data_IF_885078096258
#
_entry.id   IF_885078096258
#
_cell.length_a   1.000
_cell.length_b   1.000
_cell.length_c   1.000
_cell.angle_alpha   90.00
_cell.angle_beta   90.00
_cell.angle_gamma   90.00
#
_symmetry.space_group_name_H-M   'P 1'
#
loop_
_entity.id
_entity.type
_entity.pdbx_description
1 polymer ?
#
# COMPACT_ATOMS: atom_id res chain seq x y z
N UNK A 1 10.94 31.32 -31.02
CA UNK A 1 9.40 31.96 -30.91
C UNK A 1 8.29 31.85 -31.60
N UNK A 2 8.93 30.11 -32.28
CA UNK A 2 7.28 29.40 -31.97
C UNK A 2 6.31 28.92 -30.96
N UNK A 3 7.20 29.26 -29.90
CA UNK A 3 6.89 28.69 -28.40
C UNK A 3 6.33 29.77 -28.00
N UNK A 4 6.41 30.84 -28.09
CA UNK A 4 5.63 31.98 -27.61
C UNK A 4 4.02 32.00 -28.67
N UNK A 5 4.08 31.56 -29.73
CA UNK A 5 3.09 31.69 -30.85
C UNK A 5 1.94 30.91 -29.93
N UNK A 6 2.60 29.81 -29.61
CA UNK A 6 1.42 28.06 -28.96
C UNK A 6 1.19 28.66 -27.88
N UNK A 7 1.70 29.13 -26.96
CA UNK A 7 1.62 30.04 -26.16
C UNK A 7 0.20 30.80 -26.00
N UNK A 8 0.49 32.05 -27.12
CA UNK A 8 -1.15 33.00 -26.95
C UNK A 8 -2.13 32.14 -28.06
N UNK A 9 -1.81 31.30 -28.98
CA UNK A 9 -3.18 30.23 -29.26
C UNK A 9 -3.51 29.74 -27.90
N UNK A 10 -2.90 29.09 -26.95
CA UNK A 10 -3.55 28.31 -25.93
C UNK A 10 -4.78 29.41 -25.23
N UNK A 11 -4.51 31.00 -25.04
CA UNK A 11 -4.93 31.64 -24.57
C UNK A 11 -5.67 32.55 -25.15
N UNK A 12 -6.04 32.21 -26.69
CA UNK A 12 -6.96 33.60 -27.18
C UNK A 12 -8.11 32.01 -28.34
N UNK A 13 -8.11 30.54 -28.04
CA UNK A 13 -8.88 29.63 -28.82
C UNK A 13 -10.18 29.50 -27.77
N UNK A 14 -10.75 30.73 -27.16
CA UNK A 14 -12.45 30.32 -26.38
C UNK A 14 -13.41 29.67 -26.96
N UNK A 15 -13.36 29.32 -28.16
CA UNK A 15 -14.30 29.10 -28.81
C UNK A 15 -14.78 27.99 -27.90
N UNK A 16 -16.30 28.34 -27.15
CA UNK A 16 -17.71 27.35 -26.41
C UNK A 16 -17.30 26.06 -27.07
N UNK A 17 -16.24 25.01 -26.02
CA UNK A 17 -16.40 23.39 -26.88
C UNK A 17 -17.77 23.24 -25.83
N UNK A 18 -18.93 23.14 -26.65
CA UNK A 18 -20.12 22.45 -26.25
C UNK A 18 -20.31 21.00 -25.52
N UNK A 19 -19.01 20.61 -24.75
CA UNK A 19 -19.25 19.15 -24.35
C UNK A 19 -20.30 18.51 -23.07
N UNK A 20 -21.08 17.73 -23.34
CA UNK A 20 -21.57 17.49 -22.10
C UNK A 20 -20.94 16.66 -21.23
N UNK A 21 -20.83 16.89 -20.43
CA UNK A 21 -19.72 16.29 -19.44
C UNK A 21 -20.45 15.30 -18.89
N UNK A 22 -20.62 13.39 -18.83
CA UNK A 22 -21.55 13.05 -18.45
C UNK A 22 -22.20 13.58 -16.35
N UNK A 23 -22.60 13.65 -16.52
CA UNK A 23 -23.42 14.35 -15.04
C UNK A 23 -22.51 13.48 -14.19
N UNK A 24 -22.06 14.51 -13.26
CA UNK A 24 -21.30 13.48 -12.10
C UNK A 24 -22.70 12.92 -11.20
N UNK A 25 -22.97 11.50 -11.59
CA UNK A 25 -24.14 11.14 -10.59
C UNK A 25 -24.09 10.86 -9.08
N UNK A 26 -24.76 12.29 -8.55
CA UNK A 26 -24.75 12.63 -7.59
C UNK A 26 -25.72 11.84 -6.17
N UNK A 27 -24.90 11.07 -6.21
CA UNK A 27 -24.86 9.80 -4.87
C UNK A 27 -24.10 10.54 -3.55
N UNK A 28 -25.34 10.89 -3.32
CA UNK A 28 -25.28 11.73 -1.48
C UNK A 28 -24.58 10.74 -0.56
N UNK A 29 -22.94 10.75 -0.32
CA UNK A 29 -22.31 10.97 0.69
C UNK A 29 -23.00 9.91 1.73
N UNK A 30 -21.66 8.86 0.99
CA UNK A 30 -21.21 8.32 2.73
C UNK A 30 -19.92 7.65 2.12
N UNK A 31 -18.66 7.44 2.47
CA UNK A 31 -17.29 6.79 1.77
C UNK A 31 -17.87 5.19 1.52
N UNK A 32 -17.86 5.01 0.55
CA UNK A 32 -17.96 3.36 0.51
C UNK A 32 -17.32 2.75 1.27
N UNK A 33 -16.43 3.08 1.25
CA UNK A 33 -15.23 2.05 2.44
C UNK A 33 -15.86 2.35 3.76
N UNK A 34 -16.10 1.47 4.60
CA UNK A 34 -16.44 1.31 5.82
C UNK A 34 -16.47 0.37 6.63
N UNK A 35 -15.92 0.63 8.12
CA UNK A 35 -15.53 -1.05 8.39
C UNK A 35 -16.70 -1.91 8.92
N UNK A 36 -16.65 -2.84 8.73
CA UNK A 36 -17.67 -4.18 9.58
C UNK A 36 -17.72 -3.75 10.39
N UNK A 37 -19.00 -4.56 11.78
CA UNK A 37 -19.71 -3.89 12.49
C UNK A 37 -18.53 -4.18 13.76
N UNK A 38 -18.43 -3.66 14.90
CA UNK A 38 -17.51 -2.90 16.01
C UNK A 38 -17.42 -4.43 16.28
N UNK A 39 -18.05 -5.26 16.48
CA UNK A 39 -17.79 -6.41 17.19
C UNK A 39 -16.76 -7.39 16.20
N UNK A 40 -16.80 -7.08 15.19
CA UNK A 40 -16.28 -8.19 14.39
C UNK A 40 -14.82 -7.30 13.96
N UNK A 41 -14.93 -5.91 13.75
CA UNK A 41 -13.26 -5.49 13.58
C UNK A 41 -12.69 -5.90 14.85
N UNK A 42 -13.44 -5.75 16.76
CA UNK A 42 -12.48 -6.06 17.62
C UNK A 42 -12.59 -7.65 17.60
N UNK A 43 -13.13 -8.28 17.43
CA UNK A 43 -12.67 -9.94 17.11
C UNK A 43 -11.86 -9.91 16.12
N UNK A 44 -10.92 -9.05 15.21
CA UNK A 44 -10.09 -9.50 14.40
C UNK A 44 -9.04 -8.54 14.72
N UNK A 45 -9.30 -7.74 15.57
CA UNK A 45 -7.58 -6.85 16.12
C UNK A 45 -7.39 -8.12 17.31
N UNK A 46 -7.98 -8.68 18.02
CA UNK A 46 -7.66 -9.11 19.09
C UNK A 46 -7.41 -10.52 18.70
N UNK A 47 -8.14 -11.55 17.09
CA UNK A 47 -7.54 -12.61 16.57
C UNK A 47 -5.81 -12.69 15.88
N UNK A 48 -5.59 -11.11 15.65
CA UNK A 48 -4.42 -10.97 15.30
C UNK A 48 -2.99 -10.62 16.39
N UNK A 49 -3.87 -10.05 17.31
CA UNK A 49 -3.00 -9.39 18.17
C UNK A 49 -2.87 -8.18 18.42
N UNK A 50 -3.67 -7.10 17.28
CA UNK A 50 -3.21 -6.05 17.04
C UNK A 50 -3.20 -4.78 18.62
N UNK A 51 -3.80 -5.39 19.51
CA UNK A 51 -3.35 -4.02 20.83
C UNK A 51 -1.91 -4.37 21.65
N UNK A 52 -1.38 -5.36 21.03
CA UNK A 52 0.11 -5.66 21.61
C UNK A 52 1.10 -5.31 20.65
N UNK A 53 1.11 -5.67 19.42
CA UNK A 53 1.52 -5.10 18.17
C UNK A 53 1.48 -3.66 17.94
N UNK A 54 0.15 -2.68 17.88
CA UNK A 54 0.20 -1.31 17.67
C UNK A 54 1.26 -0.57 18.61
N UNK A 55 1.66 -0.54 20.08
CA UNK A 55 2.64 -0.54 21.29
C UNK A 55 4.10 -0.47 20.10
N UNK A 56 4.10 -1.67 19.82
CA UNK A 56 5.90 -1.78 19.12
C UNK A 56 5.73 -1.10 17.78
N UNK A 57 4.74 -0.89 17.37
CA UNK A 57 4.71 0.35 16.30
C UNK A 57 4.84 1.62 16.50
N UNK A 58 3.73 1.91 17.40
CA UNK A 58 3.70 3.43 17.95
C UNK A 58 5.07 3.72 18.82
N UNK A 59 5.60 3.25 18.95
CA UNK A 59 7.29 3.46 20.32
C UNK A 59 8.09 4.46 19.17
N UNK A 60 8.50 5.25 19.88
CA UNK A 60 9.55 6.27 19.23
C UNK A 60 10.40 5.94 19.79
N UNK A 61 11.46 4.95 19.84
CA UNK A 61 12.71 4.86 20.50
C UNK A 61 13.85 5.35 19.65
N UNK A 62 13.91 6.45 18.89
CA UNK A 62 14.44 7.14 18.07
C UNK A 62 13.78 8.62 17.53
N UNK A 63 13.56 9.33 18.58
CA UNK A 63 12.21 10.27 18.38
C UNK A 63 12.88 11.27 17.19
N UNK A 64 14.69 11.20 16.95
CA UNK A 64 15.06 12.11 15.88
C UNK A 64 14.90 11.41 14.53
N UNK A 65 15.18 10.40 14.42
CA UNK A 65 14.99 9.64 12.88
C UNK A 65 13.77 10.12 12.40
N UNK A 66 13.33 10.51 11.46
CA UNK A 66 12.18 10.91 10.84
C UNK A 66 11.29 9.89 10.12
N UNK A 67 12.21 8.54 9.45
CA UNK A 67 11.18 7.51 9.38
C UNK A 67 11.25 6.34 9.99
N UNK A 68 11.51 6.51 11.32
CA UNK A 68 10.84 5.21 11.96
C UNK A 68 9.33 5.24 12.19
N UNK A 69 8.37 6.08 12.30
CA UNK A 69 7.48 5.91 12.16
C UNK A 69 6.73 4.60 10.85
N UNK A 70 7.23 5.09 9.86
CA UNK A 70 7.08 4.43 9.04
C UNK A 70 8.19 2.91 8.70
N UNK A 71 9.67 3.29 9.16
CA UNK A 71 10.48 2.33 8.38
C UNK A 71 10.35 0.89 9.48
N UNK A 72 10.58 1.59 11.03
CA UNK A 72 10.07 0.26 12.44
C UNK A 72 8.78 -0.91 11.59
N UNK A 73 7.75 -0.06 11.34
CA UNK A 73 6.15 -1.38 11.05
C UNK A 73 7.30 -2.01 10.00
N UNK A 74 7.43 -1.38 8.79
CA UNK A 74 7.96 -2.12 7.48
C UNK A 74 9.06 -3.20 7.90
N UNK A 75 10.06 -3.04 8.68
CA UNK A 75 10.82 -3.46 9.14
C UNK A 75 10.25 -4.69 9.95
N UNK A 76 9.51 -4.58 10.72
CA UNK A 76 8.60 -5.65 11.62
C UNK A 76 7.90 -6.49 10.45
N UNK A 77 7.37 -6.15 9.69
CA UNK A 77 6.65 -6.81 8.76
C UNK A 77 7.38 -7.60 7.96
N UNK A 78 8.62 -6.98 7.76
CA UNK A 78 9.89 -8.19 6.90
C UNK A 78 10.21 -9.17 7.58
N UNK A 79 10.47 -8.53 9.20
CA UNK A 79 10.53 -10.11 9.79
C UNK A 79 9.65 -11.06 10.06
N UNK A 80 8.17 -10.69 10.05
CA UNK A 80 6.89 -11.39 10.20
C UNK A 80 6.71 -12.31 8.73
N UNK A 81 7.22 -11.72 7.92
CA UNK A 81 7.96 -12.12 6.74
C UNK A 81 8.69 -13.89 6.64
N UNK A 82 9.64 -13.46 7.44
CA UNK A 82 11.31 -14.03 7.60
C UNK A 82 10.26 -15.43 8.36
N UNK A 83 9.38 -15.39 9.45
CA UNK A 83 8.55 -15.97 10.10
C UNK A 83 7.57 -16.80 9.36
N UNK A 84 6.55 -16.34 7.86
CA UNK A 84 5.87 -17.31 7.39
C UNK A 84 7.13 -18.31 6.57
N UNK A 85 8.73 -17.71 6.35
CA UNK A 85 9.35 -18.36 5.32
C UNK A 85 9.80 -20.00 6.05
N UNK A 86 10.26 -19.61 7.55
CA UNK A 86 10.25 -21.03 8.40
C UNK A 86 8.91 -21.92 8.39
N UNK A 87 7.74 -21.21 8.43
CA UNK A 87 6.78 -21.77 9.00
C UNK A 87 6.58 -22.58 7.97
N UNK A 88 6.54 -22.00 6.45
CA UNK A 88 5.90 -23.09 5.36
C UNK A 88 7.15 -23.95 5.12
N UNK A 89 8.33 -23.67 5.26
CA UNK A 89 9.93 -24.15 5.31
C UNK A 89 9.18 -25.55 5.94
N UNK A 90 9.15 -25.57 7.49
CA UNK A 90 8.61 -26.53 8.26
C UNK A 90 7.00 -27.43 8.30
N UNK A 91 6.57 -26.61 6.90
CA UNK A 91 5.51 -27.78 7.32
C UNK A 91 5.26 -28.89 6.67
N UNK A 92 5.26 -30.01 7.38
CA UNK A 92 4.90 -31.14 7.00
C UNK A 92 3.92 -31.80 5.91
N UNK A 93 2.96 -31.17 5.78
CA UNK A 93 1.68 -31.55 5.65
C UNK A 93 1.55 -32.42 3.74
N UNK A 94 1.21 -33.37 3.07
CA UNK A 94 1.48 -34.12 2.12
C UNK A 94 1.46 -33.20 1.09
N UNK A 95 0.14 -32.30 1.30
CA UNK A 95 -0.34 -31.80 -0.29
C UNK A 95 0.39 -30.23 -0.03
N UNK A 96 1.09 -29.88 0.69
CA UNK A 96 1.89 -28.41 0.86
C UNK A 96 2.71 -27.96 -0.47
N UNK A 97 2.12 -27.53 -1.37
CA UNK A 97 3.39 -26.94 -2.54
C UNK A 97 4.39 -26.15 -2.31
N UNK A 98 5.40 -26.39 -1.28
CA UNK A 98 6.45 -25.20 -1.10
C UNK A 98 6.87 -24.53 -2.01
N UNK A 99 7.48 -25.52 -2.80
CA UNK A 99 7.70 -24.91 -3.88
C UNK A 99 7.24 -23.60 -4.33
N UNK A 100 6.03 -23.90 -4.65
CA UNK A 100 5.29 -22.61 -5.33
C UNK A 100 5.15 -21.27 -3.81
N UNK A 101 5.18 -21.41 -2.89
CA UNK A 101 5.48 -20.97 -1.61
C UNK A 101 6.63 -20.13 -1.56
N UNK A 102 7.76 -21.00 -1.84
CA UNK A 102 9.42 -20.37 -1.28
C UNK A 102 8.91 -19.15 -2.71
N UNK A 103 8.51 -19.48 -3.52
CA UNK A 103 8.61 -18.60 -4.99
C UNK A 103 8.12 -17.25 -4.76
N UNK A 104 6.58 -17.24 -3.87
CA UNK A 104 5.89 -16.47 -3.86
C UNK A 104 6.27 -15.82 -2.87
N UNK A 105 6.92 -16.24 -1.64
CA UNK A 105 7.56 -16.04 -0.27
C UNK A 105 9.05 -14.65 -0.61
N UNK A 106 9.83 -15.65 -1.89
CA UNK A 106 10.40 -14.33 -2.33
C UNK A 106 10.35 -13.33 -2.92
N UNK A 107 9.32 -13.50 -4.02
CA UNK A 107 8.82 -12.43 -4.80
C UNK A 107 8.51 -11.24 -3.73
N UNK A 108 7.75 -11.95 -2.94
CA UNK A 108 7.67 -11.00 -1.40
C UNK A 108 8.34 -10.27 -0.41
N UNK A 109 9.48 -10.89 -0.08
CA UNK A 109 10.37 -10.40 0.55
C UNK A 109 11.17 -9.11 -0.27
N UNK A 110 11.53 -9.73 -1.71
CA UNK A 110 12.24 -9.08 -3.07
C UNK A 110 11.52 -7.69 -2.55
N UNK A 111 10.34 -7.88 -3.27
CA UNK A 111 9.43 -6.73 -2.97
C UNK A 111 9.34 -5.50 -1.65
N UNK A 112 9.39 -6.39 -0.23
CA UNK A 112 9.34 -5.87 1.00
C UNK A 112 10.80 -5.10 1.13
N UNK A 113 12.00 -5.68 0.83
CA UNK A 113 13.14 -4.81 0.85
C UNK A 113 13.47 -4.05 0.26
N UNK A 114 13.17 -4.32 -1.25
CA UNK A 114 12.88 -2.84 -2.33
C UNK A 114 12.14 -1.57 -1.84
N UNK A 115 10.89 -1.81 -1.12
CA UNK A 115 10.30 -0.85 -0.58
C UNK A 115 10.82 -0.11 0.44
N UNK A 116 11.49 -1.30 1.77
CA UNK A 116 12.35 -0.42 2.93
C UNK A 116 13.75 0.01 2.10
N UNK A 117 14.53 -0.36 1.24
CA UNK A 117 15.49 0.41 0.55
C UNK A 117 14.96 1.84 0.26
N UNK A 118 14.23 1.91 -0.21
CA UNK A 118 13.29 3.07 -1.28
C UNK A 118 13.26 3.52 0.13
N UNK A 119 12.19 3.91 1.45
CA UNK A 119 12.31 4.65 2.30
C UNK A 119 13.75 5.32 2.79
N UNK A 120 14.57 3.73 2.87
CA UNK A 120 15.91 4.59 3.41
C UNK A 120 16.99 5.43 2.45
N UNK A 121 16.28 5.56 1.38
CA UNK A 121 17.46 6.40 0.20
C UNK A 121 16.50 7.56 0.50
N UNK A 122 15.27 7.80 0.55
CA UNK A 122 14.66 9.29 0.61
C UNK A 122 15.26 9.84 2.28
N UNK A 123 15.73 9.59 2.86
CA UNK A 123 16.35 9.95 3.98
C UNK A 123 17.77 10.52 3.53
N UNK A 124 18.69 10.55 2.41
CA UNK A 124 19.93 10.64 2.12
C UNK A 124 20.05 11.95 1.22
N UNK A 125 19.09 12.75 1.24
CA UNK A 125 18.79 14.02 0.57
C UNK A 125 18.36 14.87 1.80
N UNK A 126 18.56 14.59 2.72
CA UNK A 126 17.95 15.43 4.21
C UNK A 126 19.67 16.54 4.63
N UNK A 127 20.50 16.61 3.53
CA UNK A 127 21.65 17.36 4.18
C UNK A 127 21.51 17.80 5.31
N UNK A 128 20.43 18.96 5.47
CA UNK A 128 19.90 20.17 6.29
C UNK A 128 20.14 19.44 7.81
N UNK A 129 20.10 18.69 8.17
CA UNK A 129 19.81 18.08 9.15
C UNK A 129 20.39 16.60 9.96
N UNK A 130 21.57 16.95 10.27
CA UNK A 130 22.60 15.95 10.92
C UNK A 130 21.78 15.35 11.64
N UNK A 131 21.22 15.85 13.09
CA UNK A 131 20.49 15.29 13.49
C UNK A 131 19.63 14.25 13.74
N UNK A 132 19.04 14.39 12.16
CA UNK A 132 17.80 12.92 11.87
C UNK A 132 18.44 11.43 11.77
N UNK A 133 19.46 11.42 12.00
CA UNK A 133 20.32 10.12 11.50
C UNK A 133 20.01 8.66 11.99
N UNK A 134 19.71 7.60 10.94
CA UNK A 134 19.32 6.38 11.89
C UNK A 134 20.09 5.81 12.42
N UNK A 135 19.59 5.14 13.38
CA UNK A 135 20.43 4.71 14.72
C UNK A 135 21.35 3.39 14.18
N UNK A 136 22.57 3.55 13.99
CA UNK A 136 23.45 2.23 13.15
C UNK A 136 24.67 2.04 14.27
N UNK A 137 25.18 0.90 13.73
CA UNK A 137 25.85 -0.10 14.64
C UNK A 137 26.88 -0.41 13.77
N UNK A 138 28.01 -1.26 14.77
CA UNK A 138 28.84 -2.44 13.88
C UNK A 138 28.56 -3.73 13.72
N UNK A 139 27.68 -3.94 14.57
CA UNK A 139 27.00 -5.12 14.74
C UNK A 139 26.05 -5.50 13.46
N UNK A 140 25.83 -7.07 13.29
CA UNK A 140 24.67 -7.11 12.37
C UNK A 140 23.89 -8.11 14.07
N UNK A 141 22.69 -8.11 13.06
CA UNK A 141 21.51 -9.02 13.83
C UNK A 141 21.42 -9.83 14.59
N UNK A 142 21.38 -10.47 16.11
CA UNK A 142 22.07 -11.77 16.83
C UNK A 142 20.19 -12.04 16.66
N UNK A 143 19.19 -11.18 16.75
CA UNK A 143 17.27 -12.04 16.80
C UNK A 143 16.97 -12.13 15.97
N UNK A 144 17.50 -11.55 14.55
CA UNK A 144 16.57 -11.63 13.28
C UNK A 144 16.42 -13.26 12.94
N UNK A 145 15.47 -13.53 12.22
CA UNK A 145 15.10 -15.12 11.80
C UNK A 145 15.79 -15.20 10.02
N UNK A 146 16.14 -14.65 9.94
CA UNK A 146 17.05 -14.48 8.62
C UNK A 146 18.23 -14.97 8.43
N UNK A 147 18.73 -14.75 10.02
CA UNK A 147 20.19 -16.07 9.98
C UNK A 147 19.65 -17.42 9.88
N UNK A 148 18.64 -17.39 10.75
CA UNK A 148 18.45 -19.21 10.87
C UNK A 148 17.60 -19.77 9.50
N UNK A 149 16.98 -18.77 8.69
CA UNK A 149 16.55 -19.12 7.49
C UNK A 149 17.81 -19.39 6.45
N UNK A 150 18.67 -18.83 6.72
CA UNK A 150 20.02 -18.82 5.49
C UNK A 150 20.99 -19.74 5.99
N UNK A 151 20.76 -20.61 7.35
CA UNK A 151 21.25 -21.89 7.67
C UNK A 151 20.74 -23.21 7.60
N UNK A 152 19.65 -22.83 8.20
CA UNK A 152 18.37 -23.99 8.19
C UNK A 152 18.62 -24.69 6.83
N UNK A 153 18.55 -26.04 6.55
CA UNK A 153 18.85 -27.10 5.24
C UNK A 153 17.27 -26.66 4.37
N UNK A 154 16.24 -26.68 5.52
CA UNK A 154 15.04 -26.44 4.05
C UNK A 154 14.57 -25.15 3.53
N UNK A 155 15.55 -23.93 4.47
CA UNK A 155 15.25 -22.99 3.75
C UNK A 155 16.84 -22.11 3.46
N UNK A 156 17.74 -22.82 3.35
CA UNK A 156 19.08 -22.24 2.97
C UNK A 156 19.21 -20.79 1.53
N UNK A 157 18.82 -21.62 0.88
CA UNK A 157 18.51 -21.48 -1.02
C UNK A 157 17.57 -19.76 -0.86
N UNK A 158 16.55 -19.65 0.05
CA UNK A 158 15.58 -18.52 -0.12
C UNK A 158 17.00 -17.59 0.78
N UNK A 159 16.96 -17.92 1.82
CA UNK A 159 17.78 -17.16 2.92
C UNK A 159 19.34 -16.55 2.21
N UNK A 160 19.72 -17.45 1.64
CA UNK A 160 21.12 -16.80 1.15
C UNK A 160 20.74 -15.95 -0.09
N UNK A 161 19.52 -16.22 -0.89
CA UNK A 161 19.01 -15.48 -2.09
C UNK A 161 18.72 -14.26 -1.31
N UNK A 162 17.72 -13.91 -0.23
CA UNK A 162 17.28 -12.72 0.72
C UNK A 162 18.30 -11.76 0.62
N UNK A 163 19.58 -12.58 1.39
CA UNK A 163 20.70 -11.89 2.13
C UNK A 163 21.77 -11.09 0.45
N UNK A 164 21.63 -11.69 -0.56
CA UNK A 164 22.19 -10.66 -1.87
C UNK A 164 21.06 -9.89 -2.09
N UNK A 165 19.94 -10.24 -1.96
CA UNK A 165 18.45 -9.37 -2.42
C UNK A 165 18.86 -8.06 -1.33
N UNK A 166 19.09 -7.97 -0.29
CA UNK A 166 19.25 -6.80 0.46
C UNK A 166 20.50 -6.32 0.25
N UNK A 167 21.85 -7.00 0.08
CA UNK A 167 23.09 -6.27 -0.79
C UNK A 167 22.86 -5.67 -1.65
N UNK A 168 22.26 -6.03 -2.91
CA UNK A 168 22.19 -5.26 -3.77
C UNK A 168 21.23 -3.98 -3.94
N UNK A 169 19.89 -4.56 -2.76
CA UNK A 169 18.99 -3.02 -2.71
C UNK A 169 19.38 -1.87 -1.98
N UNK A 170 19.87 -2.39 -0.93
CA UNK A 170 20.73 -1.34 0.08
C UNK A 170 21.75 -0.58 -0.27
N UNK A 171 22.02 -1.37 -1.68
CA UNK A 171 23.41 -0.33 -2.38
C UNK A 171 23.57 1.35 -2.31
N UNK A 172 22.41 1.58 -2.67
CA UNK A 172 22.52 3.20 -2.45
C UNK A 172 21.96 3.66 -0.98
N UNK A 173 21.68 3.12 0.05
CA UNK A 173 21.26 3.77 1.31
C UNK A 173 22.95 3.83 1.65
N UNK A 174 22.86 5.35 3.19
CA UNK A 174 23.68 5.22 3.96
C UNK A 174 24.33 4.29 4.88
N UNK A 175 23.22 3.23 4.93
CA UNK A 175 23.64 1.97 5.74
C UNK A 175 23.16 0.87 5.10
N UNK A 176 23.44 -0.46 5.34
CA UNK A 176 22.54 -1.85 5.57
C UNK A 176 21.89 -1.87 6.12
N UNK A 177 20.95 -3.06 5.68
CA UNK A 177 20.37 -3.42 7.53
C UNK A 177 20.99 -4.54 8.53
N UNK A 178 21.82 -4.79 8.12
CA UNK A 178 22.71 -5.74 9.27
C UNK A 178 22.11 -7.04 9.75
N UNK A 179 21.26 -8.05 8.52
CA UNK A 179 21.01 -8.84 8.59
C UNK A 179 22.06 -10.29 8.46
N UNK A 180 23.02 -9.92 8.36
CA UNK A 180 24.11 -10.90 7.78
C UNK A 180 24.11 -10.91 6.50
N UNK A 181 24.14 -10.03 5.75
CA UNK A 181 24.82 -9.57 4.41
C UNK A 181 25.85 -9.13 3.99
N UNK A 182 26.70 -9.55 2.93
CA UNK A 182 27.94 -9.68 2.95
C UNK A 182 28.88 -8.22 2.79
N UNK A 183 27.88 -7.30 3.05
CA UNK A 183 28.18 -5.48 2.91
C UNK A 183 29.72 -5.02 2.17
N UNK A 184 29.50 -5.42 0.79
CA UNK A 184 30.97 -5.04 0.01
C UNK A 184 31.37 -3.60 0.24
N UNK A 185 30.42 -2.48 0.36
CA UNK A 185 30.65 -1.38 0.41
C UNK A 185 30.81 -0.63 1.66
N UNK A 186 31.20 -2.04 2.98
CA UNK A 186 31.83 -1.59 4.23
C UNK A 186 30.70 -0.31 5.20
N UNK A 187 29.79 -0.38 4.75
CA UNK A 187 28.49 0.66 5.38
C UNK A 187 28.12 0.44 6.76
N UNK A 188 28.08 0.96 7.48
CA UNK A 188 27.52 0.88 8.71
C UNK A 188 26.51 0.03 8.82
N UNK A 189 25.83 -1.20 9.67
CA UNK A 189 24.72 -1.34 10.14
C UNK A 189 23.87 -0.68 10.45
N UNK A 190 22.25 -0.92 10.18
CA UNK A 190 20.94 0.01 10.90
C UNK A 190 21.46 -1.49 11.99
N UNK A 191 20.78 -0.60 13.48
CA UNK A 191 20.78 -0.93 14.86
C UNK A 191 19.35 -2.42 14.80
N UNK A 192 19.03 -3.21 14.10
CA UNK A 192 17.91 -3.65 13.30
C UNK A 192 17.34 -4.58 15.17
N UNK A 193 18.32 -4.99 16.12
CA UNK A 193 17.38 -5.74 17.05
C UNK A 193 16.71 -4.17 18.04
N UNK A 194 17.13 -3.25 18.22
CA UNK A 194 16.88 -2.14 18.73
C UNK A 194 15.79 -1.29 18.09
N UNK A 195 15.44 -1.35 16.71
CA UNK A 195 14.53 -0.71 15.80
C UNK A 195 13.39 -1.91 15.91
N UNK A 196 13.71 -3.00 15.20
CA UNK A 196 12.97 -4.07 14.57
C UNK A 196 12.19 -4.95 15.98
N UNK A 197 12.74 -5.18 17.00
CA UNK A 197 12.78 -5.71 18.43
C UNK A 197 12.31 -7.52 17.75
N UNK A 198 12.76 -8.22 17.07
CA UNK A 198 12.37 -9.23 16.74
C UNK A 198 12.17 -10.09 18.41
N UNK A 199 12.76 -10.47 18.83
CA UNK A 199 12.39 -10.97 20.07
C UNK A 199 11.30 -10.67 20.94
N UNK A 200 10.14 -9.41 20.67
CA UNK A 200 9.04 -9.10 21.01
C UNK A 200 8.05 -9.77 19.95
N UNK A 201 8.06 -9.37 18.92
CA UNK A 201 7.86 -9.49 17.72
C UNK A 201 7.06 -11.47 18.06
N UNK A 202 8.23 -12.54 18.05
CA UNK A 202 8.59 -13.67 18.37
C UNK A 202 7.45 -14.16 19.58
N UNK A 203 7.41 -13.41 20.21
CA UNK A 203 6.68 -13.43 21.35
C UNK A 203 4.72 -13.77 20.48
N UNK A 204 4.46 -12.79 19.86
CA UNK A 204 3.09 -12.65 19.06
C UNK A 204 3.16 -13.74 18.13
N UNK A 205 4.23 -15.00 18.23
CA UNK A 205 4.15 -15.52 17.21
C UNK A 205 2.52 -16.81 17.38
N UNK A 206 2.62 -16.70 18.05
CA UNK A 206 1.20 -17.81 18.45
C UNK A 206 0.27 -17.41 18.37
N UNK A 207 -0.88 -17.66 17.43
CA UNK A 207 -2.28 -17.00 17.15
C UNK A 207 -3.15 -17.30 18.48
N UNK A 208 -4.00 -16.73 19.02
CA UNK A 208 -4.97 -16.97 20.15
C UNK A 208 -5.77 -17.97 20.99
N UNK A 209 -5.68 -18.86 18.67
CA UNK A 209 -7.06 -19.62 19.16
C UNK A 209 -5.86 -21.12 19.00
N UNK A 210 -4.96 -20.88 18.97
CA UNK A 210 -3.69 -22.17 18.85
C UNK A 210 -4.17 -23.47 19.34
N UNK A 211 -4.40 -23.23 20.66
CA UNK A 211 -5.11 -24.43 21.75
C UNK A 211 -6.39 -24.73 21.19
N UNK A 212 -7.36 -24.32 20.13
CA UNK A 212 -8.74 -24.45 20.13
C UNK A 212 -9.12 -24.92 18.60
N UNK A 213 -7.93 -24.67 17.80
CA UNK A 213 -7.83 -24.55 16.06
C UNK A 213 -6.85 -25.08 15.86
N UNK A 214 -6.82 -26.91 15.81
CA UNK A 214 -5.50 -27.49 15.06
C UNK A 214 -5.87 -27.66 13.47
N UNK A 215 -5.47 -26.32 12.95
CA UNK A 215 -5.39 -26.35 11.55
C UNK A 215 -4.13 -25.22 11.47
N UNK A 216 -3.27 -25.66 10.61
CA UNK A 216 -1.64 -24.81 10.37
C UNK A 216 -2.25 -23.59 9.48
N UNK A 217 -3.80 -24.05 8.60
CA UNK A 217 -3.88 -23.04 8.05
C UNK A 217 -4.46 -21.26 8.74
N UNK A 218 -4.76 -21.53 9.49
CA UNK A 218 -5.21 -20.62 11.07
C UNK A 218 -3.97 -19.85 10.74
N UNK A 219 -2.61 -20.40 11.47
CA UNK A 219 -1.24 -20.01 11.98
C UNK A 219 -0.99 -19.32 10.25
N UNK A 220 -1.13 -19.67 9.15
CA UNK A 220 -1.01 -19.00 7.86
C UNK A 220 -1.24 -17.68 8.13
N UNK A 221 -3.19 -17.70 8.03
CA UNK A 221 -3.78 -16.24 7.86
C UNK A 221 -3.15 -15.58 9.26
N UNK A 222 -3.34 -16.26 9.63
CA UNK A 222 -2.84 -15.00 11.20
C UNK A 222 -1.33 -14.29 10.70
N UNK A 223 -0.58 -15.07 10.26
CA UNK A 223 0.98 -14.30 9.86
C UNK A 223 0.57 -13.48 8.50
N UNK A 224 -0.20 -14.06 7.68
CA UNK A 224 -0.23 -12.85 6.53
C UNK A 224 -0.70 -11.82 7.06
N UNK A 225 -1.86 -11.67 7.50
CA UNK A 225 -2.22 -10.60 7.98
C UNK A 225 -1.76 -9.68 9.17
N UNK A 226 -0.82 -10.17 10.15
CA UNK A 226 -0.09 -9.45 10.65
C UNK A 226 1.33 -9.18 9.75
N UNK A 227 1.50 -9.30 8.57
CA UNK A 227 2.43 -8.47 7.94
C UNK A 227 1.31 -7.44 6.73
N UNK A 228 0.14 -8.19 6.73
CA UNK A 228 -0.87 -6.55 5.95
C UNK A 228 -1.18 -5.35 7.11
N UNK A 229 -1.30 -5.90 8.30
CA UNK A 229 -1.18 -5.17 9.24
C UNK A 229 -0.31 -4.13 9.65
N UNK A 230 1.01 -4.60 9.83
CA UNK A 230 2.27 -3.75 9.73
C UNK A 230 2.31 -2.77 8.46
N UNK A 231 2.43 -3.48 7.10
CA UNK A 231 2.34 -2.30 6.29
C UNK A 231 1.28 -1.39 6.20
N UNK A 232 0.24 -1.30 6.51
CA UNK A 232 -1.14 -0.94 6.75
C UNK A 232 -0.56 0.68 7.59
N UNK A 233 -0.13 0.05 8.85
CA UNK A 233 0.39 0.76 9.86
C UNK A 233 1.34 1.97 9.34
N UNK A 234 2.62 1.25 8.39
CA UNK A 234 3.08 1.96 8.14
C UNK A 234 3.08 2.96 7.11
N UNK A 235 1.99 2.44 6.44
CA UNK A 235 1.14 3.89 5.29
C UNK A 235 0.54 4.59 5.73
N UNK A 236 -0.13 4.46 6.95
CA UNK A 236 -1.16 6.05 7.82
C UNK A 236 0.21 6.86 8.16
N UNK A 237 0.89 6.07 8.29
CA UNK A 237 2.46 7.30 9.09
C UNK A 237 2.88 7.86 7.85
N UNK A 238 3.21 6.81 6.69
CA UNK A 238 3.51 7.51 5.44
C UNK A 238 2.74 8.72 4.80
N UNK A 239 1.33 8.32 4.59
CA UNK A 239 -0.17 9.61 4.28
C UNK A 239 0.07 10.55 5.41
N UNK A 240 0.36 10.73 6.34
CA UNK A 240 0.16 11.75 7.41
C UNK A 240 1.90 12.44 7.22
N UNK A 241 3.09 11.77 6.55
CA UNK A 241 4.05 12.32 6.22
C UNK A 241 4.03 13.13 4.51
N UNK A 242 3.14 12.49 4.06
CA UNK A 242 2.50 12.95 2.40
C UNK A 242 2.25 14.42 2.68
N UNK A 243 1.28 14.28 3.86
CA UNK A 243 0.62 15.57 3.75
C UNK A 243 1.37 17.04 4.10
N UNK A 244 2.23 16.86 5.40
CA UNK A 244 3.11 17.52 6.25
C UNK A 244 4.08 18.24 4.90
N UNK A 245 4.48 17.47 4.15
CA UNK A 245 5.37 17.37 3.18
C UNK A 245 4.81 18.72 2.43
N UNK A 246 3.72 18.16 1.52
CA UNK A 246 3.13 19.11 0.97
C UNK A 246 2.79 20.32 1.52
N UNK A 247 2.16 20.34 2.70
CA UNK A 247 1.73 21.62 3.41
C UNK A 247 2.73 22.57 3.54
N UNK A 248 4.43 21.59 3.69
CA UNK A 248 5.30 22.20 3.95
C UNK A 248 6.30 23.31 2.25
N UNK A 249 5.73 22.74 1.36
CA UNK A 249 5.78 22.85 0.25
C UNK A 249 6.95 22.06 -0.41
N UNK A 250 7.37 20.99 0.56
CA UNK A 250 8.60 20.13 0.05
C UNK A 250 7.82 19.18 -1.07
N UNK A 251 7.94 19.46 -2.59
CA UNK A 251 7.18 18.89 -3.60
C UNK A 251 7.68 17.57 -3.97
N UNK A 252 8.75 17.88 -4.21
CA UNK A 252 9.69 16.50 -4.97
C UNK A 252 9.57 15.88 -3.89
N UNK A 253 9.82 15.57 -1.94
CA UNK A 253 10.07 14.73 -1.08
C UNK A 253 8.57 13.88 -1.00
N UNK A 254 7.74 15.02 -1.39
CA UNK A 254 6.03 14.62 -1.41
C UNK A 254 5.61 13.34 -2.45
N UNK A 255 6.57 13.40 -3.80
CA UNK A 255 6.27 13.20 -4.83
C UNK A 255 6.79 11.54 -5.22
N UNK A 256 8.09 11.81 -3.75
CA UNK A 256 8.68 10.32 -3.61
C UNK A 256 8.24 9.11 -2.65
N UNK A 257 7.26 9.98 -1.80
CA UNK A 257 6.38 9.24 -0.20
C UNK A 257 5.28 8.94 -1.05
N UNK A 258 4.98 9.80 -2.48
CA UNK A 258 3.41 9.21 -3.24
C UNK A 258 3.64 7.72 -3.53
N UNK A 259 4.84 7.95 -4.42
CA UNK A 259 5.67 6.72 -4.97
C UNK A 259 5.79 5.56 -4.26
N UNK A 260 6.17 5.78 -3.19
CA UNK A 260 6.03 4.84 -1.66
C UNK A 260 5.19 4.05 -1.02
N UNK A 261 4.14 4.73 -1.49
CA UNK A 261 3.13 4.75 -0.94
C UNK A 261 1.90 3.77 -1.96
N UNK A 262 2.22 3.89 -3.22
CA UNK A 262 1.77 3.28 -4.27
C UNK A 262 2.09 1.78 -4.50
N UNK A 263 3.68 1.76 -4.00
CA UNK A 263 4.45 0.56 -4.07
C UNK A 263 3.75 -0.03 -2.77
N UNK A 264 3.66 0.19 -1.30
CA UNK A 264 3.05 -0.40 -0.29
C UNK A 264 1.15 -0.72 -0.59
N UNK A 265 0.51 -0.12 -1.50
CA UNK A 265 -0.68 -0.56 -1.87
C UNK A 265 -0.11 -1.62 -3.03
N UNK A 266 0.35 -2.29 -3.76
CA UNK A 266 1.00 -2.97 -4.51
C UNK A 266 1.44 -3.97 -3.74
N UNK A 267 1.71 -3.99 -2.58
CA UNK A 267 2.80 -4.87 -1.76
C UNK A 267 1.39 -5.57 -1.01
N UNK A 268 0.73 -4.85 -0.49
CA UNK A 268 -0.81 -5.00 0.13
C UNK A 268 -1.38 -6.37 -0.80
N UNK A 269 -1.72 -6.22 -2.12
CA UNK A 269 -1.93 -6.77 -3.29
C UNK A 269 -1.41 -8.55 -2.94
N UNK A 270 -0.13 -8.34 -2.95
CA UNK A 270 1.09 -9.40 -3.33
C UNK A 270 0.68 -10.49 -2.25
N UNK A 271 1.11 -9.78 -0.75
CA UNK A 271 0.84 -10.31 0.41
C UNK A 271 -1.02 -11.06 0.63
N UNK A 272 -2.03 -10.31 0.10
CA UNK A 272 -3.29 -10.79 0.31
C UNK A 272 -3.38 -12.11 -0.69
N UNK A 273 -2.62 -11.91 -2.02
CA UNK A 273 -2.64 -12.92 -2.75
C UNK A 273 -1.96 -14.57 -2.75
N UNK A 274 -1.37 -14.70 -0.99
CA UNK A 274 -0.48 -15.77 -0.71
C UNK A 274 -1.64 -16.42 0.01
N UNK A 275 -2.97 -16.07 0.12
CA UNK A 275 -3.46 -16.82 0.58
C UNK A 275 -4.42 -17.56 -0.76
N UNK A 276 -4.10 -17.57 -2.09
CA UNK A 276 -4.71 -18.23 -2.66
C UNK A 276 -3.86 -19.84 -2.90
N UNK A 277 -2.60 -20.04 -1.77
CA UNK A 277 -1.26 -21.29 -1.44
C UNK A 277 -2.05 -21.55 -0.70
N UNK A 278 -3.37 -21.31 -0.02
CA UNK A 278 -3.83 -22.07 1.19
C UNK A 278 -4.59 -23.15 0.63
N UNK A 279 -4.56 -25.06 1.51
CA UNK A 279 -5.60 -25.20 1.48
C UNK A 279 -6.81 -25.19 1.17
N UNK A 280 -7.89 -25.31 -0.01
CA UNK A 280 -9.59 -24.72 -0.08
C UNK A 280 -10.50 -25.67 1.30
N UNK A 281 -9.99 -26.70 1.49
CA UNK A 281 -10.91 -27.39 2.09
C UNK A 281 -10.32 -27.16 3.72
N UNK A 282 -9.18 -26.67 4.24
CA UNK A 282 -8.98 -26.26 5.74
C UNK A 282 -8.64 -25.02 6.06
N UNK A 283 -8.69 -24.10 4.49
CA UNK A 283 -9.22 -22.70 4.94
C UNK A 283 -10.85 -22.44 5.12
N UNK A 284 -11.65 -23.35 4.14
CA UNK A 284 -12.93 -23.30 4.70
C UNK A 284 -13.58 -23.65 6.35
N UNK A 285 -12.24 -25.37 6.75
CA UNK A 285 -12.86 -24.99 7.89
C UNK A 285 -12.20 -23.78 9.27
N UNK A 286 -11.15 -23.12 8.58
CA UNK A 286 -10.83 -21.83 9.92
C UNK A 286 -11.72 -21.07 9.49
N UNK A 287 -12.48 -20.70 8.46
CA UNK A 287 -13.58 -19.67 7.81
C UNK A 287 -14.55 -20.17 8.62
N UNK A 288 -15.05 -20.98 9.11
CA UNK A 288 -16.26 -21.30 9.74
C UNK A 288 -15.83 -21.26 11.21
N UNK A 289 -14.81 -21.68 11.92
CA UNK A 289 -14.35 -21.31 13.26
C UNK A 289 -14.03 -20.13 13.31
N UNK A 290 -13.77 -18.96 12.72
CA UNK A 290 -13.24 -17.90 13.06
C UNK A 290 -14.72 -17.64 12.59
N UNK A 291 -15.73 -17.95 12.06
CA UNK A 291 -16.94 -17.25 11.64
C UNK A 291 -16.79 -15.53 11.03
N UNK A 292 -15.69 -16.23 9.90
CA UNK A 292 -15.77 -15.11 8.66
C UNK A 292 -17.17 -15.39 7.42
N UNK A 293 -18.24 -14.57 8.62
CA UNK A 293 -19.21 -14.56 7.47
C UNK A 293 -19.95 -13.53 6.03
N UNK A 294 -19.86 -13.33 5.11
CA UNK A 294 -20.21 -12.34 4.27
C UNK A 294 -21.75 -12.06 4.20
N UNK A 295 -22.52 -11.96 5.14
CA UNK A 295 -23.49 -11.77 5.16
C UNK A 295 -24.54 -10.03 4.88
N UNK A 296 -24.00 -9.35 5.10
CA UNK A 296 -24.44 -7.86 5.28
C UNK A 296 -23.22 -7.01 4.15
N UNK A 297 -23.20 -6.03 3.73
CA UNK A 297 -23.36 -4.97 2.75
C UNK A 297 -21.74 -4.58 3.07
N UNK A 298 -21.49 -4.79 4.37
CA UNK A 298 -20.12 -4.37 4.83
C UNK A 298 -19.20 -5.62 5.63
N UNK A 299 -19.51 -6.62 5.32
CA UNK A 299 -18.96 -7.77 6.18
C UNK A 299 -18.03 -8.47 5.59
N UNK A 300 -17.12 -8.12 4.14
CA UNK A 300 -15.42 -8.83 3.87
C UNK A 300 -15.02 -8.51 4.93
N UNK A 301 -14.05 -10.04 4.86
CA UNK A 301 -12.97 -9.91 5.83
C UNK A 301 -11.75 -8.73 6.17
N UNK A 302 -11.65 -8.13 4.80
CA UNK A 302 -10.37 -7.07 4.64
C UNK A 302 -11.03 -6.06 5.48
N UNK A 303 -12.18 -5.56 5.64
CA UNK A 303 -12.86 -4.53 6.21
C UNK A 303 -13.05 -4.66 7.51
N UNK A 304 -12.91 -5.60 8.47
CA UNK A 304 -12.60 -5.82 9.62
C UNK A 304 -11.09 -4.93 10.14
N UNK A 305 -10.42 -4.87 9.24
CA UNK A 305 -9.39 -4.08 9.32
C UNK A 305 -9.66 -2.47 9.25
N UNK A 306 -9.54 -1.85 10.65
CA UNK A 306 -9.60 -0.39 10.78
C UNK A 306 -8.68 0.38 10.11
N UNK A 307 -7.67 -0.08 9.36
CA UNK A 307 -6.55 0.33 9.31
C UNK A 307 -6.27 0.37 8.19
N UNK A 308 -6.60 -0.58 7.28
CA UNK A 308 -7.21 -0.70 6.39
C UNK A 308 -8.18 -0.09 5.53
N UNK A 309 -8.93 0.39 6.18
CA UNK A 309 -10.09 1.24 5.81
C UNK A 309 -9.55 2.98 5.76
N UNK A 310 -9.14 3.37 7.15
CA UNK A 310 -8.57 4.44 7.32
C UNK A 310 -7.43 4.77 5.84
N UNK A 311 -6.03 3.85 6.15
CA UNK A 311 -5.70 3.99 4.52
C UNK A 311 -6.47 4.36 3.26
N UNK A 312 -7.18 3.46 3.09
CA UNK A 312 -8.20 4.11 1.89
C UNK A 312 -9.10 5.00 1.71
N UNK A 313 -9.40 5.59 3.36
CA UNK A 313 -10.28 6.98 2.96
C UNK A 313 -8.86 8.16 3.16
N UNK A 314 -7.58 7.77 3.64
CA UNK A 314 -6.51 8.45 3.48
C UNK A 314 -6.39 8.58 2.39
N UNK A 315 -5.99 8.33 1.90
CA UNK A 315 -5.48 7.81 0.07
C UNK A 315 -6.57 9.23 -0.82
N UNK A 316 -7.71 8.33 -0.48
CA UNK A 316 -8.68 9.50 -1.36
C UNK A 316 -8.60 10.55 -1.40
N UNK A 317 -8.48 11.03 0.66
CA UNK A 317 -8.61 12.68 0.81
C UNK A 317 -7.24 13.32 0.37
N UNK A 318 -6.51 12.64 -0.34
CA UNK A 318 -5.21 13.04 -1.04
C UNK A 318 -5.63 14.44 -2.14
N UNK A 319 -6.68 13.58 -2.62
CA UNK A 319 -7.65 14.70 -3.59
C UNK A 319 -7.74 16.04 -2.72
N UNK A 320 -8.48 16.49 -1.71
CA UNK A 320 -7.82 17.69 -1.18
C UNK A 320 -7.45 18.70 -1.01
N UNK A 321 -5.53 18.27 -1.26
CA UNK A 321 -4.27 18.53 -1.50
C UNK A 321 -4.24 18.98 -3.08
N UNK A 322 -5.02 18.39 -3.93
CA UNK A 322 -4.79 19.01 -5.09
C UNK A 322 -4.75 20.63 -5.32
N UNK A 323 -5.68 21.02 -5.02
CA UNK A 323 -5.72 22.88 -4.98
C UNK A 323 -5.03 23.17 -4.51
N UNK A 324 -4.43 23.18 -3.33
CA UNK A 324 -2.79 23.50 -2.46
C UNK A 324 -1.35 23.26 -4.00
N UNK A 325 -1.79 22.25 -4.22
CA UNK A 325 -0.32 21.75 -5.23
C UNK A 325 -0.54 23.23 -6.11
N UNK A 326 -1.47 22.75 -6.69
CA UNK A 326 -1.84 23.26 -7.99
C UNK A 326 -2.09 25.31 -7.81
N UNK A 327 -1.39 25.52 -6.65
CA UNK A 327 -1.81 26.84 -6.02
C UNK A 327 -3.36 27.87 -6.39
N UNK A 328 -4.29 26.94 -6.36
CA UNK A 328 -5.57 27.12 -6.68
C UNK A 328 -6.22 27.41 -5.27
N UNK A 329 -7.35 28.78 -5.52
CA UNK A 329 -8.32 28.85 -4.12
C UNK A 329 -9.62 28.44 -4.79
N UNK A 330 -9.80 27.11 -3.26
CA UNK A 330 -10.87 26.21 -3.71
C UNK A 330 -12.26 26.61 -3.81
N UNK A 331 -12.42 26.34 -5.09
CA UNK A 331 -13.87 26.46 -5.50
C UNK A 331 -14.78 24.73 -4.89
N UNK A 332 -15.55 24.68 -3.78
CA UNK A 332 -15.92 23.86 -3.62
C UNK A 332 -16.50 22.02 -4.65
N UNK A 333 -16.77 22.52 -5.68
CA UNK A 333 -17.30 21.83 -7.17
C UNK A 333 -15.86 21.05 -7.57
N UNK A 334 -14.62 21.20 -7.83
CA UNK A 334 -13.91 21.18 -8.60
C UNK A 334 -13.65 21.81 -9.89
N UNK A 335 -14.25 22.94 -10.04
CA UNK A 335 -14.66 23.74 -11.08
C UNK A 335 -13.17 23.75 -12.29
N UNK A 336 -13.68 24.25 -12.95
CA UNK A 336 -13.14 25.14 -14.09
C UNK A 336 -11.57 25.22 -14.16
N UNK A 337 -11.35 26.14 -13.15
CA UNK A 337 -10.28 26.71 -12.78
C UNK A 337 -9.61 25.83 -12.45
N UNK A 338 -9.69 24.74 -11.71
CA UNK A 338 -8.59 24.03 -11.20
C UNK A 338 -8.05 22.97 -12.43
N UNK A 339 -8.72 22.59 -13.08
CA UNK A 339 -8.89 21.91 -14.52
C UNK A 339 -8.29 22.89 -15.33
N UNK A 340 -8.23 23.69 -15.74
CA UNK A 340 -7.28 24.73 -16.43
C UNK A 340 -5.91 25.27 -15.96
N UNK A 341 -6.02 25.05 -14.40
CA UNK A 341 -4.71 25.05 -13.61
C UNK A 341 -3.84 24.15 -14.08
N UNK A 342 -4.36 22.71 -14.24
CA UNK A 342 -3.35 21.34 -14.43
C UNK A 342 -3.54 21.62 -15.64
N UNK A 343 -4.31 21.69 -17.00
CA UNK A 343 -3.74 21.84 -18.19
C UNK A 343 -2.24 22.85 -18.36
N UNK A 344 -2.86 23.81 -17.65
CA UNK A 344 -1.65 24.82 -17.47
C UNK A 344 -0.18 24.23 -17.25
N UNK A 345 -0.05 23.65 -16.31
CA UNK A 345 1.08 23.07 -15.51
C UNK A 345 1.85 22.12 -16.40
N UNK A 346 0.82 20.86 -16.81
CA UNK A 346 0.92 20.19 -17.87
C UNK A 346 1.58 20.45 -19.06
N UNK A 347 1.07 21.42 -20.17
CA UNK A 347 1.53 22.43 -21.07
C UNK A 347 3.12 22.79 -21.20
N UNK A 348 3.11 23.39 -19.82
CA UNK A 348 4.30 24.17 -19.93
C UNK A 348 5.56 23.29 -18.88
N UNK A 349 5.37 22.17 -18.47
CA UNK A 349 6.62 21.39 -18.29
C UNK A 349 7.41 21.85 -17.18
N UNK A 350 7.15 23.28 -16.49
CA UNK A 350 8.64 24.09 -15.99
C UNK A 350 8.43 23.64 -14.65
N UNK A 351 7.43 23.18 -13.76
CA UNK A 351 7.37 22.76 -12.44
C UNK A 351 7.19 21.28 -12.17
N UNK A 352 7.97 20.52 -12.40
CA UNK A 352 8.10 18.76 -13.09
C UNK A 352 7.40 18.02 -11.57
N UNK A 353 8.25 18.67 -10.42
CA UNK A 353 7.91 17.94 -9.16
C UNK A 353 6.27 18.24 -9.03
N UNK A 354 5.65 18.84 -9.36
CA UNK A 354 3.88 19.42 -8.96
C UNK A 354 3.31 18.11 -9.65
N UNK A 355 3.54 18.14 -11.00
CA UNK A 355 2.95 17.09 -12.11
C UNK A 355 3.53 15.59 -11.65
N UNK A 356 4.37 15.31 -11.64
CA UNK A 356 4.93 13.51 -10.55
C UNK A 356 4.12 13.62 -9.55
N UNK A 357 4.33 14.53 -8.43
CA UNK A 357 3.05 14.68 -7.07
C UNK A 357 1.93 14.12 -7.63
N UNK A 358 1.25 14.97 -8.69
CA UNK A 358 -0.51 14.25 -9.09
C UNK A 358 -0.22 13.33 -9.77
N UNK A 359 0.65 12.99 -10.40
CA UNK A 359 0.71 11.82 -11.19
C UNK A 359 0.27 10.52 -10.16
N UNK A 360 1.55 10.43 -9.58
CA UNK A 360 1.67 10.34 -8.02
C UNK A 360 0.17 9.53 -7.73
N UNK A 361 -0.06 10.85 -7.05
CA UNK A 361 -1.52 10.33 -6.54
C UNK A 361 -2.19 9.64 -7.09
N UNK A 362 -3.16 9.75 -8.45
CA UNK A 362 -3.44 9.01 -9.33
C UNK A 362 -2.70 7.37 -9.16
N UNK A 363 -2.12 7.61 -9.54
CA UNK A 363 -1.38 5.99 -9.53
C UNK A 363 -1.42 4.97 -7.95
N UNK A 364 -1.39 6.07 -7.40
CA UNK A 364 -2.25 5.54 -5.72
C UNK A 364 -3.61 5.07 -5.60
N UNK A 365 -4.23 6.23 -6.38
CA UNK A 365 -5.35 5.83 -6.50
C UNK A 365 -6.30 3.83 -7.19
N UNK A 366 -4.99 4.17 -8.33
CA UNK A 366 -5.25 2.73 -9.25
C UNK A 366 -4.85 1.91 -9.06
N UNK A 367 -3.56 2.28 -8.06
CA UNK A 367 -3.12 0.47 -7.13
C UNK A 367 -3.94 0.60 -5.90
N UNK A 368 -4.95 1.59 -5.31
CA UNK A 368 -5.61 1.41 -4.12
C UNK A 368 -7.38 0.23 -4.96
N UNK A 369 -7.36 0.79 -5.91
CA UNK A 369 -8.83 0.38 -6.80
C UNK A 369 -8.25 -1.42 -7.09
N UNK A 370 -7.00 -1.43 -7.54
CA UNK A 370 -7.28 -2.75 -8.08
C UNK A 370 -6.38 -3.60 -6.86
N UNK A 371 -6.21 -3.36 -5.61
CA UNK A 371 -6.26 -4.12 -4.35
C UNK A 371 -7.28 -5.06 -4.16
N UNK A 372 -8.64 -3.53 -4.31
CA UNK A 372 -10.06 -4.27 -3.94
C UNK A 372 -10.35 -5.02 -5.22
N UNK A 373 -10.54 -4.66 -6.17
CA UNK A 373 -10.66 -5.63 -7.08
C UNK A 373 -10.31 -7.37 -6.83
N UNK A 374 -8.61 -6.72 -6.98
CA UNK A 374 -8.08 -8.08 -6.70
C UNK A 374 -8.67 -9.20 -5.42
N UNK A 375 -8.91 -8.06 -4.59
CA UNK A 375 -9.38 -8.89 -3.38
C UNK A 375 -10.55 -9.92 -3.43
N UNK A 376 -11.63 -8.85 -4.41
CA UNK A 376 -13.04 -9.57 -4.51
C UNK A 376 -13.00 -10.94 -5.33
N UNK A 377 -11.82 -10.89 -6.69
CA UNK A 377 -11.21 -12.16 -7.15
C UNK A 377 -10.68 -12.99 -6.07
N UNK A 378 -9.72 -12.34 -5.49
CA UNK A 378 -8.95 -13.87 -4.45
C UNK A 378 -10.25 -14.57 -3.66
N UNK A 379 -10.90 -13.89 -2.79
CA UNK A 379 -12.33 -14.44 -2.25
C UNK A 379 -12.91 -15.30 -3.28
N UNK A 380 -13.20 -14.50 -4.09
CA UNK A 380 -13.95 -15.57 -5.56
C UNK A 380 -13.31 -17.39 -5.66
N UNK A 381 -11.96 -17.21 -5.67
CA UNK A 381 -11.24 -18.13 -5.99
C UNK A 381 -11.12 -18.95 -4.78
N UNK A 382 -10.49 -18.16 -3.41
CA UNK A 382 -10.72 -19.48 -2.73
C UNK A 382 -11.84 -19.87 -1.88
N UNK A 383 -13.16 -19.33 -2.10
CA UNK A 383 -14.54 -19.57 -1.39
C UNK A 383 -15.43 -20.10 -2.70
N UNK A 384 -15.34 -19.37 -3.60
CA UNK A 384 -16.20 -19.78 -4.48
C UNK A 384 -16.84 -18.35 -5.13
N UNK A 385 -17.46 -18.55 -6.26
CA UNK A 385 -17.97 -17.43 -6.78
C UNK A 385 -19.47 -16.99 -6.19
N UNK A 386 -20.04 -17.42 -5.60
CA UNK A 386 -21.41 -17.29 -4.66
C UNK A 386 -21.09 -16.60 -3.34
N UNK A 387 -19.72 -17.05 -2.63
CA UNK A 387 -19.59 -15.90 -1.67
C UNK A 387 -19.16 -14.62 -1.91
N UNK A 388 -18.13 -14.39 -3.12
CA UNK A 388 -17.94 -13.08 -3.77
C UNK A 388 -18.84 -12.30 -4.22
N UNK A 389 -20.24 -13.15 -4.78
CA UNK A 389 -21.42 -12.40 -5.03
C UNK A 389 -22.59 -12.78 -4.57
N UNK A 390 -22.20 -13.16 -3.06
CA UNK A 390 -23.41 -13.47 -2.06
C UNK A 390 -24.34 -11.95 -2.21
N UNK A 391 -24.18 -10.55 -1.93
CA UNK A 391 -24.58 -9.77 -2.12
C UNK A 391 -25.60 -9.20 -3.20
N UNK A 392 -24.81 -9.52 -4.49
CA UNK A 392 -26.09 -9.07 -5.84
C UNK A 392 -27.09 -9.82 -5.98
N UNK A 393 -27.24 -10.93 -5.19
CA UNK A 393 -28.36 -11.53 -5.16
C UNK A 393 -29.11 -11.78 -5.03
N UNK A 394 -29.02 -10.99 -3.54
CA UNK A 394 -30.23 -10.59 -2.25
C UNK A 394 -30.75 -9.27 -2.66
N UNK A 395 -29.88 -8.16 -3.01
CA UNK A 395 -30.13 -6.70 -3.85
C UNK A 395 -30.92 -7.11 -4.83
N UNK A 396 -31.01 -8.09 -5.42
CA UNK A 396 -32.06 -8.01 -6.55
C UNK A 396 -33.70 -8.34 -6.27
N UNK A 397 -33.61 -8.75 -5.44
CA UNK A 397 -35.66 -8.45 -5.13
C UNK A 397 -36.33 -7.00 -3.86
N UNK A 398 -35.13 -6.05 -4.09
CA UNK A 398 -35.71 -4.84 -3.62
C UNK A 398 -35.11 -3.79 -4.56
N UNK A 399 -35.95 -2.50 -4.65
CA UNK A 399 -35.79 -1.85 -5.92
C UNK A 399 -34.79 -0.63 -5.99
N UNK A 400 -33.51 -1.22 -5.23
CA UNK A 400 -32.55 0.08 -4.90
C UNK A 400 -31.15 -1.65 -5.74
N UNK A 401 -30.42 -1.67 -6.48
CA UNK A 401 -29.52 -2.22 -7.28
C UNK A 401 -28.09 -1.51 -5.99
N UNK A 402 -28.13 -1.65 -4.38
CA UNK A 402 -27.25 -1.42 -3.97
C UNK A 402 -25.58 -2.59 -4.20
N UNK A 403 -24.75 -1.90 -4.89
CA UNK A 403 -23.95 -2.65 -4.83
C UNK A 403 -23.11 -3.00 -3.43
N UNK A 404 -22.55 -4.15 -2.98
CA UNK A 404 -21.90 -4.45 -2.02
C UNK A 404 -20.50 -3.73 -1.70
N UNK A 405 -19.92 -3.26 -1.01
CA UNK A 405 -19.25 -2.34 -0.30
C UNK A 405 -18.12 -2.35 -0.90
N UNK A 406 -17.56 -3.56 -1.44
CA UNK A 406 -15.63 -4.15 -2.14
C UNK A 406 -16.25 -3.69 -3.54
N UNK A 407 -17.46 -3.75 -3.85
CA UNK A 407 -17.45 -3.64 -5.46
C UNK A 407 -17.93 -1.96 -5.38
N UNK A 408 -18.38 -1.53 -4.92
CA UNK A 408 -18.42 0.43 -4.97
C UNK A 408 -16.81 0.60 -4.32
N UNK A 409 -16.03 0.49 -3.44
CA UNK A 409 -15.03 0.47 -3.13
C UNK A 409 -13.74 0.83 -4.73
N UNK A 410 -13.80 -0.04 -5.67
CA UNK A 410 -12.83 -0.25 -7.02
C UNK A 410 -13.93 0.36 -7.77
N UNK A 411 -15.37 0.23 -8.24
CA UNK A 411 -16.21 0.70 -8.86
C UNK A 411 -16.23 2.68 -8.87
N UNK A 412 -15.73 3.20 -7.50
CA UNK A 412 -16.37 4.62 -7.39
C UNK A 412 -15.64 5.21 -8.50
N UNK A 413 -16.32 6.21 -8.88
CA UNK A 413 -15.64 7.40 -9.53
C UNK A 413 -14.00 7.75 -9.67
N UNK A 414 -13.50 8.39 -10.87
CA UNK A 414 -11.99 9.19 -10.34
C UNK A 414 -11.73 9.51 -8.92
N UNK A 415 -10.72 10.17 -8.22
CA UNK A 415 -11.07 10.67 -7.69
C UNK A 415 -10.61 11.75 -7.47
N UNK A 416 -9.77 12.41 -8.58
CA UNK A 416 -9.27 13.49 -9.34
C UNK A 416 -9.70 13.58 -10.74
N UNK A 417 -11.22 14.14 -10.66
CA UNK A 417 -11.75 14.10 -11.71
C UNK A 417 -11.25 15.35 -12.81
N UNK A 418 -10.72 16.44 -12.08
CA UNK A 418 -10.46 17.70 -12.46
C UNK A 418 -9.01 17.16 -13.41
N UNK A 419 -7.95 16.94 -12.84
CA UNK A 419 -6.79 16.04 -13.23
C UNK A 419 -7.24 15.29 -14.46
N UNK A 420 -8.22 14.44 -15.26
CA UNK A 420 -8.44 13.63 -15.55
C UNK A 420 -9.08 14.18 -17.12
N UNK A 421 -9.84 15.14 -16.92
CA UNK A 421 -10.65 16.26 -17.49
C UNK A 421 -9.12 17.03 -18.26
N UNK A 422 -8.23 17.58 -17.32
CA UNK A 422 -7.48 18.08 -17.98
C UNK A 422 -6.57 17.34 -19.17
N UNK A 423 -6.14 16.50 -18.82
CA UNK A 423 -5.71 15.15 -19.68
C UNK A 423 -6.62 15.39 -21.45
N UNK A 424 -7.73 15.26 -20.75
CA UNK A 424 -8.61 14.85 -22.21
C UNK A 424 -8.84 16.43 -23.02
N UNK A 425 -8.76 16.92 -22.58
CA UNK A 425 -8.37 18.54 -22.69
C UNK A 425 -7.28 19.05 -23.64
N UNK A 426 -5.76 18.94 -23.24
CA UNK A 426 -4.79 18.74 -24.27
C UNK A 426 -5.26 17.68 -24.98
N UNK A 427 -5.14 16.65 -24.76
CA UNK A 427 -5.42 15.64 -26.27
C UNK A 427 -6.30 15.85 -27.36
N UNK A 428 -7.20 16.72 -26.81
CA UNK A 428 -8.38 17.17 -27.79
C UNK A 428 -7.83 18.44 -28.63
N UNK A 429 -6.48 19.52 -28.03
CA UNK A 429 -6.23 20.83 -28.43
C UNK A 429 -5.03 20.17 -28.99
N UNK A 430 -4.25 19.40 -28.74
CA UNK A 430 -3.15 18.67 -29.73
C UNK A 430 -3.55 18.10 -31.03
N UNK A 431 -4.50 17.42 -31.08
CA UNK A 431 -5.70 16.61 -32.29
C UNK A 431 -5.73 17.75 -33.07
N UNK A 432 -6.68 18.86 -32.79
CA UNK A 432 -6.86 19.96 -33.34
C UNK A 432 -5.82 20.04 -34.29
N UNK A 433 -4.65 20.61 -33.59
CA UNK A 433 -3.66 21.40 -34.03
C UNK A 433 -3.14 20.57 -35.14
N UNK A 434 -2.97 19.40 -35.20
CA UNK A 434 -2.42 18.19 -36.11
C UNK A 434 -3.23 18.33 -37.45
N UNK A 435 -5.22 18.29 -37.44
CA UNK A 435 -5.68 18.72 -38.22
C UNK A 435 -5.80 19.72 -39.14
N UNK A 436 -5.02 20.99 -38.21
CA UNK A 436 -5.10 22.16 -38.99
C UNK A 436 -3.92 22.73 -40.06
N UNK A 437 -2.71 22.20 -39.62
CA UNK A 437 -1.66 21.97 -39.94
C UNK A 437 -1.30 20.55 -41.47
N UNK A 438 -2.40 20.46 -42.05
CA UNK A 438 -3.09 19.60 -43.28
C UNK A 438 -3.17 20.43 -44.33
N UNK A 439 -2.90 21.32 -44.62
CA UNK A 439 -2.95 22.35 -45.94
C UNK A 439 -2.25 23.36 -46.52
#
# INVERSE_FOLDING_TARGET
MADLDLQMKMVSDHKKLNITIPEPYTLSVSSPISCSSSAACSAYELYLRLPELRPLWSSLDFPQWISEPVLKPALQALEITFRLILTVSSDTRPYINRREWIRRLDSLATSQIKTVASICEDENDDEENVSAAAPVSNAWSSLSLLSEIATCRTSESIGQKILCTIENEMRWCKYTLGLGETNIAGKPYLHYDAVCRPGELQTLKNNPYADHIENQENQTLYTIHQILESWIYASVNLLNRIISRIEEGKIEKASSDVYLLESIWKLLTEIEDLHILMDPEDFLKVKKQLQIKSALTNDAFCFRSKGLVEMAKMSKALREKVPAVLEVEVDPTGGPRLQEAAMKLYSRKTEYEKIHLLQGMQAVESAAKRFFFGYQKLVAAMMGSAEANANRTTAASHHHESCDSLTQAFMEPTYYPSLDAAKTFLGEFWSHLVCNGRH
#
